data_IF_367738008349
#
_entry.id   IF_367738008349
#
_cell.length_a   1.000
_cell.length_b   1.000
_cell.length_c   1.000
_cell.angle_alpha   90.00
_cell.angle_beta   90.00
_cell.angle_gamma   90.00
#
_symmetry.space_group_name_H-M   'P 1'
#
loop_
_entity.id
_entity.type
_entity.pdbx_description
1 polymer ?
#
# COMPACT_ATOMS: atom_id res chain seq x y z
N UNK A 1 22.86 -19.66 12.88
CA UNK A 1 22.79 -18.84 11.95
C UNK A 1 21.19 -18.10 12.28
N UNK A 2 19.99 -18.87 11.54
CA UNK A 2 18.72 -17.92 11.59
C UNK A 2 18.52 -17.65 12.92
N UNK A 3 18.66 -18.39 14.14
CA UNK A 3 17.90 -18.61 15.05
C UNK A 3 18.28 -16.88 15.76
N UNK A 4 19.73 -17.37 15.66
CA UNK A 4 20.79 -16.01 16.20
C UNK A 4 20.10 -14.99 15.43
N UNK A 5 19.87 -14.84 13.95
CA UNK A 5 19.14 -13.34 13.52
C UNK A 5 18.08 -13.45 14.01
N UNK A 6 17.31 -14.30 14.19
CA UNK A 6 15.79 -14.04 14.81
C UNK A 6 15.71 -13.46 16.42
N UNK A 7 16.95 -13.99 17.22
CA UNK A 7 16.86 -13.47 18.30
C UNK A 7 17.59 -11.64 18.40
N UNK A 8 18.22 -11.66 17.65
CA UNK A 8 19.01 -9.99 17.34
C UNK A 8 17.88 -9.35 16.87
N UNK A 9 17.39 -9.82 15.97
CA UNK A 9 15.66 -8.70 15.19
C UNK A 9 14.83 -8.57 16.69
N UNK A 10 14.30 -9.35 17.51
CA UNK A 10 13.82 -9.78 18.58
C UNK A 10 14.16 -8.62 19.79
N UNK A 11 15.49 -8.30 19.60
CA UNK A 11 16.18 -7.67 20.44
C UNK A 11 16.28 -6.15 20.01
N UNK A 12 16.26 -5.91 18.70
CA UNK A 12 16.84 -4.85 18.28
C UNK A 12 14.88 -4.31 18.39
N UNK A 13 14.05 -4.96 17.84
CA UNK A 13 12.42 -4.66 18.14
C UNK A 13 12.17 -4.19 19.48
N UNK A 14 12.44 -5.17 20.26
CA UNK A 14 11.82 -5.14 22.02
C UNK A 14 12.81 -3.11 22.51
N UNK A 15 13.70 -2.82 22.19
CA UNK A 15 14.46 -2.32 22.18
C UNK A 15 13.92 -1.03 22.03
N UNK A 16 13.66 -0.77 20.16
CA UNK A 16 13.07 0.46 19.73
C UNK A 16 11.63 0.57 19.64
N UNK A 17 11.16 -0.47 19.91
CA UNK A 17 9.21 -0.53 19.86
C UNK A 17 8.94 -0.82 20.80
N UNK A 18 9.26 -1.25 22.06
CA UNK A 18 8.62 -2.07 22.89
C UNK A 18 8.15 -3.26 22.55
N UNK A 19 7.25 -3.82 23.38
CA UNK A 19 6.90 -5.14 23.72
C UNK A 19 5.31 -5.15 22.71
N UNK A 20 4.76 -4.36 22.33
CA UNK A 20 3.83 -4.06 21.56
C UNK A 20 3.56 -4.48 20.09
N UNK A 21 2.71 -4.91 19.65
CA UNK A 21 2.10 -5.31 18.60
C UNK A 21 1.31 -4.01 17.48
N UNK A 22 1.73 -3.69 16.77
CA UNK A 22 0.69 -2.21 16.08
C UNK A 22 -0.35 -2.95 15.29
N UNK A 23 -1.25 -2.62 15.37
CA UNK A 23 -2.65 -3.04 14.62
C UNK A 23 -2.86 -2.03 13.48
N UNK A 24 -2.93 -2.69 12.65
CA UNK A 24 -3.73 -1.42 11.51
C UNK A 24 -5.12 -2.11 10.91
N UNK A 25 -6.25 -1.43 11.02
CA UNK A 25 -7.01 -1.40 10.48
C UNK A 25 -7.13 -1.46 8.56
N UNK A 26 -7.01 -2.29 8.09
CA UNK A 26 -7.04 -2.73 6.72
C UNK A 26 -8.75 -2.44 5.88
N UNK A 27 -8.79 -1.90 4.70
CA UNK A 27 -10.09 -1.50 4.13
C UNK A 27 -9.50 -1.65 2.80
N UNK A 28 -9.51 -2.90 2.21
CA UNK A 28 -10.25 -3.04 0.74
C UNK A 28 -11.35 -2.29 -0.08
N UNK A 29 -10.93 -1.16 -0.17
CA UNK A 29 -12.06 -0.63 -1.16
C UNK A 29 -12.58 -0.73 -2.22
N UNK A 30 -11.58 -1.28 -3.34
CA UNK A 30 -12.18 -1.60 -4.59
C UNK A 30 -10.89 -2.79 -4.96
N UNK A 31 -11.08 -3.93 -5.81
CA UNK A 31 -10.59 -4.72 -6.23
C UNK A 31 -10.00 -4.66 -8.21
N UNK A 32 -10.64 -3.08 -8.34
CA UNK A 32 -10.28 -2.62 -9.91
C UNK A 32 -9.45 -2.18 -10.14
N UNK A 33 -8.49 -3.15 -11.05
CA UNK A 33 -7.00 -2.80 -11.03
C UNK A 33 -6.45 -2.63 -12.95
N UNK A 34 -5.82 -1.79 -13.00
CA UNK A 34 -5.52 -2.11 -14.95
C UNK A 34 -4.01 -2.34 -14.80
N UNK A 35 -3.17 -2.84 -14.22
CA UNK A 35 -2.23 -3.77 -13.92
C UNK A 35 -2.47 -5.06 -14.21
N UNK A 36 -1.58 -6.14 -14.90
CA UNK A 36 -1.47 -7.53 -15.42
C UNK A 36 -0.48 -8.36 -14.66
N UNK A 37 -0.14 -7.52 -13.52
CA UNK A 37 0.88 -8.19 -12.67
C UNK A 37 0.53 -10.04 -12.76
N UNK A 38 1.56 -10.78 -12.42
CA UNK A 38 1.59 -12.33 -13.08
C UNK A 38 1.45 -12.87 -11.43
N UNK A 39 1.83 -12.32 -10.90
CA UNK A 39 1.47 -12.77 -9.02
C UNK A 39 0.06 -12.30 -8.38
N UNK A 40 -0.91 -11.54 -8.69
CA UNK A 40 -1.97 -11.37 -8.63
C UNK A 40 -3.03 -11.36 -8.83
N UNK A 41 -3.51 -11.91 -7.70
CA UNK A 41 -5.43 -12.33 -8.38
C UNK A 41 -6.00 -10.86 -8.99
N UNK A 42 -6.06 -10.07 -8.71
CA UNK A 42 -6.43 -8.16 -9.02
C UNK A 42 -6.28 -7.97 -10.42
N UNK A 43 -5.14 -8.48 -11.06
CA UNK A 43 -4.35 -8.62 -12.66
C UNK A 43 -6.00 -8.51 -13.67
N UNK A 44 -5.75 -7.43 -14.54
CA UNK A 44 -6.79 -6.82 -15.14
C UNK A 44 -7.38 -7.83 -16.42
N UNK A 45 -6.50 -9.06 -16.55
CA UNK A 45 -7.21 -10.34 -16.97
C UNK A 45 -8.10 -10.93 -16.41
N UNK A 46 -8.02 -11.08 -15.04
CA UNK A 46 -8.53 -12.17 -14.65
C UNK A 46 -10.48 -12.09 -14.66
N UNK A 47 -10.51 -13.14 -15.64
CA UNK A 47 -12.17 -13.04 -15.78
C UNK A 47 -13.08 -13.10 -14.56
N UNK A 48 -12.51 -14.29 -13.50
CA UNK A 48 -12.91 -14.94 -12.56
C UNK A 48 -13.40 -13.82 -11.61
N UNK A 49 -12.94 -12.83 -11.63
CA UNK A 49 -13.30 -11.91 -10.47
C UNK A 49 -14.08 -11.02 -10.66
N UNK A 50 -15.29 -10.90 -9.61
CA UNK A 50 -16.54 -10.26 -9.75
C UNK A 50 -15.74 -8.82 -9.02
N UNK A 51 -15.53 -7.85 -9.58
CA UNK A 51 -14.96 -6.60 -9.25
C UNK A 51 -15.83 -5.85 -8.53
N UNK A 52 -15.70 -4.62 -7.67
CA UNK A 52 -16.32 -3.96 -6.71
C UNK A 52 -15.55 -2.51 -6.25
N UNK A 53 -16.27 -1.93 -6.19
CA UNK A 53 -15.84 -0.54 -5.56
C UNK A 53 -16.69 0.19 -4.42
N UNK A 54 -16.24 0.10 -2.85
CA UNK A 54 -17.02 0.48 -1.93
C UNK A 54 -17.01 2.39 -2.18
N UNK A 55 -18.13 2.93 -2.07
CA UNK A 55 -18.59 4.05 -1.46
C UNK A 55 -17.96 4.94 -0.81
N UNK A 56 -18.14 6.11 -0.26
CA UNK A 56 -17.57 6.72 0.48
C UNK A 56 -18.32 6.55 2.35
N UNK A 57 -19.74 6.38 2.00
CA UNK A 57 -20.62 6.09 3.42
C UNK A 57 -20.12 4.44 3.35
N UNK A 58 -19.60 3.51 3.03
CA UNK A 58 -18.99 1.88 3.42
C UNK A 58 -18.07 1.67 3.89
N UNK A 59 -16.69 3.17 3.40
CA UNK A 59 -15.61 3.63 3.73
C UNK A 59 -15.57 3.92 4.98
N UNK A 60 -16.49 5.00 5.21
CA UNK A 60 -16.39 5.62 6.69
C UNK A 60 -16.85 4.52 7.75
N UNK A 61 -18.08 3.60 7.35
CA UNK A 61 -18.33 2.91 8.03
C UNK A 61 -17.37 1.71 8.63
N UNK A 62 -16.87 0.84 7.54
CA UNK A 62 -15.93 0.14 7.59
C UNK A 62 -14.40 0.80 8.63
N UNK A 63 -14.17 2.41 8.60
CA UNK A 63 -13.06 2.66 9.50
C UNK A 63 -13.90 3.09 10.84
N UNK A 64 -14.61 3.28 10.95
CA UNK A 64 -15.81 3.54 12.30
C UNK A 64 -15.29 2.02 13.18
N UNK A 65 -15.91 0.68 12.85
CA UNK A 65 -15.37 -0.72 13.14
C UNK A 65 -14.16 -0.38 13.26
N UNK A 66 -13.51 -0.26 12.58
CA UNK A 66 -11.84 -0.59 12.88
C UNK A 66 -11.23 0.43 13.90
N UNK A 67 -11.56 1.60 14.11
CA UNK A 67 -11.41 2.43 15.32
C UNK A 67 -11.82 1.85 16.34
N UNK A 68 -13.35 1.57 16.46
CA UNK A 68 -14.27 0.51 18.12
C UNK A 68 -13.01 -0.71 18.05
N UNK A 69 -12.55 -1.10 17.81
CA UNK A 69 -11.19 -2.26 17.64
C UNK A 69 -9.77 -1.38 17.98
N UNK A 70 -10.12 -0.16 18.67
CA UNK A 70 -8.46 0.63 18.74
C UNK A 70 -7.62 0.83 17.64
N UNK A 71 -7.75 0.73 16.52
CA UNK A 71 -6.38 1.03 15.74
C UNK A 71 -6.44 2.45 15.70
N UNK A 72 -4.99 2.71 15.55
CA UNK A 72 -5.04 4.09 15.22
C UNK A 72 -3.96 4.54 13.91
N UNK A 73 -4.25 3.58 13.10
CA UNK A 73 -3.86 3.64 11.51
C UNK A 73 -4.53 2.79 10.23
N UNK A 74 -5.26 3.55 9.83
CA UNK A 74 -6.01 3.31 8.61
C UNK A 74 -5.41 3.03 7.74
N UNK A 75 -5.38 1.55 6.30
CA UNK A 75 -4.86 1.47 5.52
C UNK A 75 -5.71 1.36 4.40
N UNK A 76 -5.47 2.46 3.04
CA UNK A 76 -6.73 2.04 2.45
C UNK A 76 -6.00 1.64 1.53
N UNK A 77 -6.64 0.50 1.01
CA UNK A 77 -6.00 -0.54 -0.23
C UNK A 77 -6.71 -0.51 -1.34
N UNK A 78 -6.46 -0.57 -2.65
CA UNK A 78 -7.03 -0.60 -3.75
C UNK A 78 -5.92 -1.58 -5.04
N UNK A 79 -6.73 -2.15 -6.17
CA UNK A 79 -5.86 -2.08 -7.07
C UNK A 79 -5.40 -0.97 -7.48
N UNK A 80 -4.73 -0.39 -8.46
CA UNK A 80 -4.06 0.89 -8.96
C UNK A 80 -4.87 0.83 -10.32
N UNK A 81 -5.73 2.12 -10.13
CA UNK A 81 -6.48 2.80 -10.74
C UNK A 81 -6.78 4.41 -10.70
N UNK A 82 -6.16 4.65 -12.04
CA UNK A 82 -5.69 6.30 -12.44
C UNK A 82 -6.95 7.49 -12.27
N UNK A 83 -8.40 6.97 -12.30
CA UNK A 83 -9.37 7.88 -12.75
C UNK A 83 -10.35 8.73 -11.22
N UNK A 84 -9.76 8.40 -10.40
CA UNK A 84 -10.65 8.99 -9.30
C UNK A 84 -9.53 9.65 -8.03
N UNK A 85 -8.91 10.59 -8.53
CA UNK A 85 -7.77 11.19 -7.41
C UNK A 85 -8.54 12.15 -6.19
N UNK A 86 -9.75 12.43 -7.06
CA UNK A 86 -10.66 13.72 -5.87
C UNK A 86 -11.33 12.65 -4.83
N UNK A 87 -12.15 11.81 -5.16
CA UNK A 87 -12.28 10.72 -4.59
C UNK A 87 -11.46 10.64 -3.42
N UNK A 88 -10.54 9.70 -3.86
CA UNK A 88 -9.65 9.00 -2.50
C UNK A 88 -9.25 10.58 -1.64
N UNK A 89 -9.08 11.55 -2.34
CA UNK A 89 -8.88 12.86 -1.34
C UNK A 89 -9.69 13.17 -0.70
N UNK A 90 -11.22 12.82 -0.86
CA UNK A 90 -12.31 13.34 0.13
C UNK A 90 -12.66 12.02 1.37
N UNK A 91 -12.47 10.88 0.56
CA UNK A 91 -12.33 9.96 1.81
C UNK A 91 -11.26 10.04 2.52
N UNK A 92 -9.81 10.07 2.42
CA UNK A 92 -8.87 10.66 3.52
C UNK A 92 -9.30 11.87 4.01
N UNK A 93 -9.88 12.92 3.68
CA UNK A 93 -10.27 14.06 4.54
C UNK A 93 -11.37 13.69 5.57
N UNK A 94 -12.31 12.93 4.70
CA UNK A 94 -13.16 12.80 5.83
C UNK A 94 -12.99 11.40 6.87
N UNK A 95 -11.95 11.02 6.78
CA UNK A 95 -11.38 9.57 7.79
C UNK A 95 -10.85 10.75 8.97
N UNK A 96 -9.37 11.62 8.22
CA UNK A 96 -8.95 12.66 9.17
C UNK A 96 -10.05 13.56 10.22
N UNK A 97 -10.93 13.93 9.38
CA UNK A 97 -12.28 14.67 9.97
C UNK A 97 -12.70 14.27 11.53
N UNK A 98 -12.85 12.71 10.89
CA UNK A 98 -13.66 11.93 12.19
C UNK A 98 -12.94 11.02 12.62
N UNK A 99 -11.97 10.97 12.70
CA UNK A 99 -10.97 9.61 13.26
C UNK A 99 -9.44 10.41 14.14
N UNK A 100 -9.30 9.61 15.03
CA UNK A 100 -7.54 10.58 14.87
C UNK A 100 -6.69 9.48 15.37
N UNK A 101 -6.96 9.16 13.35
CA UNK A 101 -6.22 7.85 12.96
C UNK A 101 -5.45 8.66 11.89
N UNK A 102 -3.61 7.41 11.72
CA UNK A 102 -3.20 8.15 10.28
C UNK A 102 -3.40 7.25 9.66
N UNK A 103 -3.40 7.91 7.97
CA UNK A 103 -4.16 7.51 7.42
C UNK A 103 -2.52 6.38 6.02
N UNK A 104 -2.79 5.44 5.50
CA UNK A 104 -2.00 5.28 4.87
C UNK A 104 -2.71 4.69 3.65
N UNK A 105 -2.02 5.10 2.12
CA UNK A 105 -2.38 4.57 0.56
C UNK A 105 -1.29 3.56 0.47
N UNK A 106 -2.43 2.67 -0.65
CA UNK A 106 -1.65 1.43 -0.60
C UNK A 106 -2.60 1.14 -2.50
N UNK A 107 -2.49 2.11 -2.75
CA UNK A 107 -3.28 2.44 -4.20
C UNK A 107 -2.46 2.40 -5.67
N UNK A 108 -1.07 1.57 -5.96
CA UNK A 108 -0.70 1.57 -6.86
C UNK A 108 0.68 3.08 -7.32
N UNK A 109 0.62 2.79 -8.35
CA UNK A 109 1.65 3.86 -8.86
C UNK A 109 0.83 5.05 -9.52
N UNK A 110 0.97 6.33 -9.56
CA UNK A 110 0.16 7.24 -9.33
C UNK A 110 0.67 8.63 -9.96
N UNK A 111 -0.11 9.40 -11.03
CA UNK A 111 0.35 11.25 -11.30
C UNK A 111 1.25 11.63 -10.22
N UNK A 112 2.19 12.50 -9.77
CA UNK A 112 2.51 13.31 -8.96
C UNK A 112 1.37 14.12 -8.40
N UNK A 113 0.28 14.94 -9.24
CA UNK A 113 -0.86 15.76 -8.73
C UNK A 113 -1.35 14.88 -7.77
N UNK A 114 -2.14 13.48 -7.90
CA UNK A 114 -2.35 12.99 -6.68
C UNK A 114 -1.69 12.54 -5.66
N UNK A 115 -0.34 12.51 -5.81
CA UNK A 115 0.79 12.40 -4.11
C UNK A 115 0.77 13.78 -3.17
N UNK A 116 0.20 14.54 -4.30
CA UNK A 116 0.05 15.94 -3.25
C UNK A 116 -1.38 16.20 -3.26
N UNK A 117 -2.59 15.81 -3.73
CA UNK A 117 -3.76 16.32 -3.54
C UNK A 117 -4.06 15.36 -2.10
N UNK A 118 -3.52 14.04 -2.17
CA UNK A 118 -4.11 13.14 -1.11
C UNK A 118 -3.35 13.86 0.32
N UNK A 119 -2.16 14.08 -0.05
CA UNK A 119 -0.95 14.62 1.11
C UNK A 119 -1.80 15.41 1.81
N UNK A 120 -2.09 17.01 0.84
CA UNK A 120 -2.96 18.20 1.70
C UNK A 120 -4.31 17.41 2.26
N UNK A 121 -4.82 16.23 1.65
CA UNK A 121 -6.46 15.66 2.52
C UNK A 121 -6.05 15.32 3.64
N UNK A 122 -4.55 15.14 3.90
CA UNK A 122 -4.10 14.60 5.21
C UNK A 122 -3.68 13.12 5.20
N UNK A 123 -3.36 12.48 4.26
CA UNK A 123 -2.59 11.08 3.96
C UNK A 123 -1.19 11.52 4.58
N UNK A 124 -0.37 10.88 5.55
CA UNK A 124 0.58 10.57 6.05
C UNK A 124 2.01 9.10 5.70
N UNK A 125 1.10 8.14 4.79
CA UNK A 125 2.18 7.47 4.53
C UNK A 125 1.68 6.66 3.39
N UNK A 126 2.40 6.22 2.31
CA UNK A 126 2.19 5.31 1.68
C UNK A 126 2.54 4.14 1.30
N UNK A 127 1.84 3.12 0.89
CA UNK A 127 2.76 1.35 1.04
C UNK A 127 2.72 0.92 -0.68
N UNK A 128 4.25 1.44 -1.29
CA UNK A 128 4.32 1.01 -2.68
C UNK A 128 5.72 -0.30 -2.72
N UNK A 129 5.05 -1.02 -2.89
CA UNK A 129 6.07 -2.52 -3.05
C UNK A 129 6.66 -2.58 -4.25
N UNK A 130 7.84 -3.02 -3.97
CA UNK A 130 8.71 -3.02 -5.23
C UNK A 130 8.67 -4.08 -6.04
N UNK A 131 9.09 -5.02 -4.99
CA UNK A 131 8.56 -6.71 -5.57
C UNK A 131 9.62 -7.64 -5.54
N UNK A 132 10.65 -6.94 -5.86
CA UNK A 132 11.78 -7.03 -6.68
C UNK A 132 12.93 -6.28 -7.30
N UNK A 133 13.94 -6.91 -6.47
CA UNK A 133 15.33 -5.40 -7.37
C UNK A 133 15.90 -5.98 -8.05
N UNK A 134 15.68 -7.51 -8.88
CA UNK A 134 16.07 -7.50 -10.01
C UNK A 134 15.51 -7.23 -11.08
N UNK A 135 15.69 -6.17 -12.40
CA UNK A 135 14.97 -5.62 -13.48
C UNK A 135 14.08 -6.29 -14.37
N UNK A 136 14.84 -7.61 -14.56
CA UNK A 136 14.59 -8.76 -15.21
C UNK A 136 13.36 -9.38 -14.89
N UNK A 137 13.57 -9.58 -13.73
CA UNK A 137 12.54 -10.42 -12.64
C UNK A 137 10.94 -9.33 -12.78
N UNK A 138 11.47 -8.13 -12.29
CA UNK A 138 10.27 -7.39 -12.46
C UNK A 138 9.66 -7.04 -13.72
N UNK A 139 10.02 -6.77 -14.84
CA UNK A 139 9.57 -6.97 -16.06
C UNK A 139 8.70 -8.23 -16.62
N UNK A 140 9.21 -9.27 -15.95
CA UNK A 140 8.51 -10.97 -15.89
C UNK A 140 7.72 -10.76 -15.10
N UNK A 141 7.56 -10.24 -14.37
CA UNK A 141 6.06 -9.96 -12.81
C UNK A 141 5.60 -9.06 -13.30
N UNK A 142 5.27 -8.08 -13.75
CA UNK A 142 4.72 -6.44 -14.45
C UNK A 142 4.82 -6.17 -15.89
N UNK A 143 4.08 -6.87 -16.57
CA UNK A 143 3.54 -6.71 -18.16
C UNK A 143 3.86 -5.25 -18.42
N UNK A 144 4.59 -5.34 -19.21
CA UNK A 144 4.69 -3.31 -19.44
C UNK A 144 5.25 -2.84 -18.94
N UNK A 145 5.90 -3.08 -18.12
CA UNK A 145 6.26 -1.94 -16.54
C UNK A 145 7.72 -2.32 -16.24
N UNK A 146 8.03 -1.14 -15.72
CA UNK A 146 10.00 -1.37 -15.56
C UNK A 146 10.34 -1.34 -13.74
N UNK A 147 11.22 -1.42 -13.40
CA UNK A 147 11.71 -1.78 -12.19
C UNK A 147 12.08 -0.40 -12.02
N UNK A 148 12.65 0.91 -12.94
CA UNK A 148 12.85 2.27 -12.53
C UNK A 148 11.64 2.87 -12.54
N UNK A 149 10.49 2.69 -13.42
CA UNK A 149 9.53 3.17 -13.23
C UNK A 149 8.77 2.91 -11.64
N UNK A 150 8.66 2.09 -11.19
CA UNK A 150 8.74 1.86 -9.61
C UNK A 150 9.15 2.78 -8.95
N UNK A 151 10.75 2.46 -9.04
CA UNK A 151 11.96 3.48 -8.30
C UNK A 151 11.22 4.85 -8.52
N UNK A 152 11.12 5.23 -9.54
CA UNK A 152 11.22 6.49 -9.39
C UNK A 152 9.61 7.07 -8.88
N UNK A 153 8.59 6.28 -8.95
CA UNK A 153 7.65 6.49 -8.62
C UNK A 153 7.42 6.46 -6.41
N UNK A 154 8.40 5.42 -5.85
CA UNK A 154 8.89 5.84 -4.39
C UNK A 154 9.71 7.19 -4.60
N UNK A 155 10.49 7.64 -5.24
CA UNK A 155 11.05 9.01 -5.38
C UNK A 155 10.15 10.05 -5.14
N UNK A 156 9.09 10.16 -6.03
CA UNK A 156 8.47 11.24 -5.89
C UNK A 156 7.31 11.20 -4.99
N UNK A 157 6.87 10.29 -4.21
CA UNK A 157 6.10 9.73 -3.01
C UNK A 157 7.01 10.34 -1.98
N UNK A 158 8.84 10.18 -1.88
CA UNK A 158 9.44 10.66 -1.01
C UNK A 158 9.50 12.51 -0.86
N UNK A 159 9.82 12.51 -2.20
CA UNK A 159 9.66 13.94 -2.40
C UNK A 159 8.60 15.12 -2.03
N UNK A 160 6.91 14.56 -2.02
CA UNK A 160 6.00 15.03 -1.37
C UNK A 160 5.58 14.45 -0.22
N UNK A 161 6.67 14.28 0.80
CA UNK A 161 6.64 13.62 2.00
C UNK A 161 5.90 13.01 3.15
N UNK A 162 6.26 11.64 2.13
CA UNK A 162 5.44 10.63 2.64
C UNK A 162 6.03 9.91 3.82
N UNK A 163 5.56 9.31 4.06
CA UNK A 163 6.70 8.16 4.67
C UNK A 163 6.13 7.15 4.07
N UNK A 164 7.18 6.04 3.74
CA UNK A 164 6.80 5.51 2.18
C UNK A 164 7.56 3.86 2.93
N UNK A 165 6.05 2.98 2.99
CA UNK A 165 6.71 1.41 3.14
C UNK A 165 6.63 0.81 1.96
N UNK A 166 7.53 0.08 1.52
CA UNK A 166 7.85 -0.62 0.48
C UNK A 166 8.03 -2.30 1.36
N UNK A 167 8.47 -3.13 -0.06
CA UNK A 167 9.00 -4.74 -0.17
C UNK A 167 8.95 -4.88 -1.10
N UNK A 168 9.33 -6.45 -1.12
CA UNK A 168 9.26 -7.24 -2.01
C UNK A 168 8.98 -8.94 -1.51
N UNK A 169 8.66 -9.62 -2.83
CA UNK A 169 7.81 -10.94 -2.49
C UNK A 169 9.28 -12.10 -2.54
N UNK A 170 9.12 -13.04 -1.98
CA UNK A 170 10.03 -14.18 -1.36
C UNK A 170 9.26 -15.37 -1.75
N UNK A 171 10.43 -16.14 -2.40
CA UNK A 171 9.62 -17.10 -3.31
C UNK A 171 9.53 -17.09 -4.13
N UNK A 172 9.39 -15.87 -5.46
CA UNK A 172 9.38 -15.88 -6.54
C UNK A 172 10.02 -16.71 -7.55
N UNK A 173 9.51 -17.94 -8.26
CA UNK A 173 10.20 -17.98 -9.49
C UNK A 173 11.13 -17.53 -10.41
N UNK A 174 12.59 -18.15 -10.14
CA UNK A 174 13.83 -16.96 -10.73
C UNK A 174 14.18 -16.04 -10.03
N UNK A 175 13.76 -16.02 -8.74
CA UNK A 175 14.36 -14.95 -7.68
C UNK A 175 15.90 -15.75 -7.45
N UNK A 176 16.93 -15.02 -6.74
CA UNK A 176 17.78 -15.16 -6.76
C UNK A 176 18.32 -14.44 -5.11
N UNK A 177 19.31 -15.01 -4.02
CA UNK A 177 19.48 -14.53 -3.23
C UNK A 177 20.40 -12.99 -2.80
N UNK A 178 21.26 -12.72 -4.11
CA UNK A 178 21.51 -11.88 -4.62
C UNK A 178 21.31 -10.41 -4.33
#
# INVERSE_FOLDING_TARGET
PYEALRERADEVRAREKGEHVFVRGLIEFSNRCERNCRYCGLRSANPSLKRYRLDEAQIVEAAERAVAFGVDTLVLQSGEVHDEPQRIAHVVDALRTRFPVAVTLSVGEQPTASYALWKEAGASRFLLKHETADASLYAALHPGYTLAQRVDALQRLRRAGYEIGSGFIVGVPGQRPE
#
